data_IF_999346877566
#
_entry.id   IF_999346877566
#
_cell.length_a   1.000
_cell.length_b   1.000
_cell.length_c   1.000
_cell.angle_alpha   90.00
_cell.angle_beta   90.00
_cell.angle_gamma   90.00
#
_symmetry.space_group_name_H-M   'P 1'
#
loop_
_entity.id
_entity.type
_entity.pdbx_description
1 polymer ?
#
# COMPACT_ATOMS: atom_id res chain seq x y z
N UNK A 1 42.17 -15.58 9.80
CA UNK A 1 41.31 -14.47 9.43
C UNK A 1 39.90 -15.53 9.08
N UNK A 2 38.69 -15.97 10.12
CA UNK A 2 37.68 -16.55 10.12
C UNK A 2 37.08 -15.25 9.32
N UNK A 3 36.83 -15.32 8.08
CA UNK A 3 35.85 -14.90 7.36
C UNK A 3 34.46 -15.40 7.46
N UNK A 4 33.80 -15.06 8.28
CA UNK A 4 32.30 -15.14 8.87
C UNK A 4 31.47 -14.90 7.47
N UNK A 5 31.16 -16.19 7.31
CA UNK A 5 30.46 -16.35 5.84
C UNK A 5 29.17 -15.07 6.11
N UNK A 6 29.41 -14.20 4.93
CA UNK A 6 28.31 -13.26 5.52
C UNK A 6 27.11 -13.61 5.56
N UNK A 7 25.97 -13.52 5.79
CA UNK A 7 24.56 -13.97 6.04
C UNK A 7 23.73 -13.45 5.45
N UNK A 8 22.86 -14.30 5.03
CA UNK A 8 21.84 -14.05 3.42
C UNK A 8 20.50 -13.85 4.09
N UNK A 9 19.97 -12.83 3.12
CA UNK A 9 18.37 -12.60 3.76
C UNK A 9 17.73 -12.62 2.15
N UNK A 10 16.40 -13.30 1.97
CA UNK A 10 15.72 -13.18 0.92
C UNK A 10 14.55 -12.34 1.12
N UNK A 11 14.07 -11.65 0.58
CA UNK A 11 12.97 -10.49 0.51
C UNK A 11 12.00 -11.08 -1.12
N UNK A 12 10.89 -11.50 -0.37
CA UNK A 12 9.53 -11.80 -1.57
C UNK A 12 9.01 -10.18 -1.34
N UNK A 13 9.02 -9.79 -2.84
CA UNK A 13 8.26 -8.46 -3.26
C UNK A 13 9.26 -7.47 -3.59
N UNK A 14 9.16 -6.73 -4.48
CA UNK A 14 9.93 -5.65 -4.53
C UNK A 14 8.96 -4.10 -4.72
N UNK A 15 8.14 -3.83 -3.75
CA UNK A 15 7.40 -2.41 -3.29
C UNK A 15 7.91 -1.83 -1.97
N UNK A 16 7.55 -0.84 -1.71
CA UNK A 16 7.73 -0.10 -0.48
C UNK A 16 8.17 -1.24 1.04
N UNK A 17 7.65 -1.96 0.93
CA UNK A 17 8.21 -2.61 2.09
C UNK A 17 9.75 -3.62 1.91
N UNK A 18 9.36 -4.28 0.78
CA UNK A 18 10.43 -4.81 0.32
C UNK A 18 11.55 -4.17 0.26
N UNK A 19 11.75 -2.89 -0.40
CA UNK A 19 12.85 -2.36 -0.63
C UNK A 19 13.71 -1.35 0.14
N UNK A 20 12.47 -1.27 1.09
CA UNK A 20 12.64 -0.95 2.47
C UNK A 20 13.32 -1.33 3.52
N UNK A 21 12.93 -2.34 3.58
CA UNK A 21 13.78 -3.90 4.01
C UNK A 21 15.36 -4.13 3.71
N UNK A 22 14.91 -3.68 2.37
CA UNK A 22 16.53 -4.27 1.76
C UNK A 22 17.51 -3.29 2.09
N UNK A 23 16.80 -2.02 2.11
CA UNK A 23 17.81 -0.80 2.42
C UNK A 23 18.43 -1.25 3.67
N UNK A 24 18.00 -1.55 4.48
CA UNK A 24 17.89 -1.93 6.40
C UNK A 24 18.76 -2.94 6.33
N UNK A 25 18.38 -4.04 5.58
CA UNK A 25 19.32 -5.05 5.79
C UNK A 25 20.69 -5.28 5.26
N UNK A 26 20.47 -4.48 4.05
CA UNK A 26 22.35 -3.78 3.35
C UNK A 26 22.97 -2.89 4.48
N UNK A 27 22.40 -2.27 4.82
CA UNK A 27 22.95 -1.85 6.41
C UNK A 27 23.53 -2.20 7.19
N UNK A 28 23.01 -3.16 7.42
CA UNK A 28 23.74 -4.20 8.48
C UNK A 28 24.57 -5.64 8.45
N UNK A 29 24.53 -5.01 6.70
CA UNK A 29 25.91 -6.39 6.04
C UNK A 29 25.36 -7.11 5.92
N UNK A 30 23.93 -8.24 5.17
CA UNK A 30 23.68 -8.54 5.04
C UNK A 30 23.16 -9.05 3.01
N UNK A 31 23.85 -10.06 2.78
CA UNK A 31 23.75 -10.14 1.22
C UNK A 31 22.07 -10.54 1.18
N UNK A 32 21.95 -9.45 0.59
CA UNK A 32 20.25 -9.44 -0.09
C UNK A 32 20.18 -10.02 -1.53
N UNK A 33 18.64 -10.62 -1.25
CA UNK A 33 18.58 -11.46 -2.70
C UNK A 33 16.94 -10.99 -2.88
N UNK A 34 16.41 -10.10 -3.61
CA UNK A 34 14.68 -9.74 -3.67
C UNK A 34 14.22 -10.65 -4.95
N UNK A 35 12.93 -11.38 -4.68
CA UNK A 35 12.30 -12.01 -5.33
C UNK A 35 10.92 -10.99 -6.01
N UNK A 36 10.81 -10.64 -7.06
CA UNK A 36 9.48 -10.56 -7.54
C UNK A 36 9.05 -10.60 -8.75
N UNK A 37 7.73 -11.35 -8.65
CA UNK A 37 6.83 -12.21 -9.27
C UNK A 37 6.56 -11.30 -11.05
N UNK A 38 6.30 -10.11 -10.65
CA UNK A 38 6.32 -9.17 -11.91
C UNK A 38 7.86 -8.83 -12.97
N UNK A 39 7.85 -8.73 -14.33
CA UNK A 39 9.20 -8.86 -15.45
C UNK A 39 9.90 -7.63 -14.33
N UNK A 40 9.68 -6.64 -14.10
CA UNK A 40 10.21 -5.47 -13.13
C UNK A 40 9.46 -4.66 -11.97
N UNK A 41 9.64 -3.65 -11.72
CA UNK A 41 8.62 -2.89 -10.33
C UNK A 41 7.38 -2.78 -11.55
N UNK A 42 6.79 -3.19 -10.07
CA UNK A 42 5.09 -2.96 -10.63
C UNK A 42 5.30 -1.07 -10.54
N UNK A 43 4.60 -0.70 -11.56
CA UNK A 43 4.16 0.49 -12.03
C UNK A 43 2.78 1.19 -11.23
N UNK A 44 2.25 2.17 -11.69
CA UNK A 44 0.77 3.10 -11.32
C UNK A 44 0.29 2.23 -10.00
N UNK A 45 -0.22 3.17 -9.67
CA UNK A 45 -1.55 3.84 -8.42
C UNK A 45 -1.27 4.86 -7.95
N UNK A 46 -2.09 5.41 -7.31
CA UNK A 46 -2.40 6.71 -6.71
C UNK A 46 -1.03 7.14 -5.53
N UNK A 47 -1.42 8.39 -5.83
CA UNK A 47 -0.06 9.05 -4.90
C UNK A 47 0.01 8.23 -3.25
N UNK A 48 1.24 8.84 -3.00
CA UNK A 48 1.07 7.99 -1.81
C UNK A 48 1.73 9.79 -0.15
N UNK A 49 0.94 9.36 0.94
CA UNK A 49 1.52 9.88 2.14
C UNK A 49 2.59 10.01 2.78
N UNK A 50 3.46 10.28 2.93
CA UNK A 50 4.73 10.19 3.62
C UNK A 50 4.11 11.36 4.85
N UNK A 51 4.16 10.54 6.15
CA UNK A 51 3.43 10.94 7.31
C UNK A 51 4.31 11.09 8.47
N UNK A 52 4.33 12.08 8.98
CA UNK A 52 4.80 11.80 10.50
C UNK A 52 6.20 11.11 11.06
N UNK A 53 5.65 10.03 11.18
CA UNK A 53 7.12 8.80 11.56
C UNK A 53 7.81 8.39 10.72
N UNK A 54 7.55 8.39 9.18
CA UNK A 54 8.07 7.76 8.08
C UNK A 54 9.04 9.42 7.26
N UNK A 55 8.19 10.41 7.93
CA UNK A 55 9.56 11.34 7.90
C UNK A 55 10.57 11.31 8.06
N UNK A 56 10.98 10.89 9.65
CA UNK A 56 12.16 10.79 10.07
C UNK A 56 12.80 9.55 9.75
N UNK A 57 11.86 8.93 9.35
CA UNK A 57 12.55 7.13 8.95
C UNK A 57 13.60 7.20 7.20
N UNK A 58 12.81 8.60 6.28
CA UNK A 58 13.48 8.45 4.95
C UNK A 58 14.33 9.65 5.26
N UNK A 59 14.58 10.63 6.42
CA UNK A 59 15.97 11.45 6.66
C UNK A 59 16.44 10.30 7.25
N UNK A 60 16.44 9.39 7.85
CA UNK A 60 18.06 8.79 8.27
C UNK A 60 17.92 7.12 7.15
N UNK A 61 16.69 7.86 6.12
CA UNK A 61 17.68 6.85 5.08
C UNK A 61 18.16 7.84 4.27
N UNK A 62 18.77 9.37 4.14
CA UNK A 62 18.80 10.16 3.02
C UNK A 62 18.13 10.66 1.90
N UNK A 63 16.73 10.28 1.98
CA UNK A 63 15.82 10.05 0.73
C UNK A 63 14.94 11.50 1.06
N UNK A 64 14.53 12.17 2.38
CA UNK A 64 13.91 13.07 2.63
C UNK A 64 13.72 14.74 1.64
N UNK A 65 14.72 15.07 1.30
CA UNK A 65 15.06 16.26 0.54
C UNK A 65 14.26 16.14 -1.31
N UNK A 66 15.06 14.33 -1.72
CA UNK A 66 14.25 14.06 -2.66
C UNK A 66 12.63 14.20 -2.53
N UNK A 67 12.31 13.37 -1.52
CA UNK A 67 10.70 13.25 -1.47
C UNK A 67 10.04 14.66 -1.42
N UNK A 68 10.76 15.82 -0.33
CA UNK A 68 10.63 17.06 -0.21
C UNK A 68 10.56 18.21 -1.23
N UNK A 69 11.75 17.62 -2.17
CA UNK A 69 11.86 18.14 -3.68
C UNK A 69 10.52 17.73 -5.09
N UNK A 70 10.20 16.78 -4.60
CA UNK A 70 8.78 16.15 -5.20
C UNK A 70 7.92 15.89 -5.12
N UNK A 71 7.55 16.80 -4.19
CA UNK A 71 5.49 16.88 -3.07
C UNK A 71 4.71 17.21 -4.27
N UNK A 72 3.82 16.40 -4.38
CA UNK A 72 2.43 16.85 -5.04
C UNK A 72 1.76 18.54 -4.24
N UNK A 73 1.40 18.83 -5.03
CA UNK A 73 0.97 20.54 -4.44
C UNK A 73 -1.16 20.42 -5.03
N UNK A 74 -1.28 19.53 -3.92
CA UNK A 74 -3.02 19.82 -4.33
C UNK A 74 -3.56 20.50 -3.58
N UNK A 75 -4.19 20.91 -4.66
CA UNK A 75 -4.89 22.92 -4.27
C UNK A 75 -6.17 22.64 -3.51
N UNK A 76 -6.89 21.62 -4.06
CA UNK A 76 -8.24 21.95 -3.56
C UNK A 76 -9.06 20.68 -3.56
N UNK A 77 -9.95 20.29 -3.27
CA UNK A 77 -11.51 19.07 -3.15
C UNK A 77 -12.34 19.95 -3.54
N UNK A 78 -13.09 19.85 -4.29
CA UNK A 78 -14.50 19.82 -4.48
C UNK A 78 -15.27 18.85 -4.46
N UNK A 79 -16.65 18.99 -3.95
CA UNK A 79 -17.51 17.84 -3.46
C UNK A 79 -18.82 18.09 -4.76
N UNK A 80 -19.29 17.51 -5.70
CA UNK A 80 -19.80 17.64 -6.77
C UNK A 80 -21.44 16.63 -6.25
N UNK A 81 -22.53 17.37 -7.33
CA UNK A 81 -24.13 16.76 -7.61
C UNK A 81 -23.60 16.47 -8.61
N UNK A 82 -24.77 15.42 -9.05
CA UNK A 82 -25.08 14.80 -10.36
C UNK A 82 -25.33 15.44 -11.45
N UNK A 83 -25.90 17.11 -11.53
CA UNK A 83 -25.18 17.86 -12.88
C UNK A 83 -24.23 19.08 -13.05
N UNK A 84 -23.11 18.29 -11.81
CA UNK A 84 -21.81 18.93 -11.99
C UNK A 84 -21.60 19.93 -11.29
N UNK A 85 -22.45 20.67 -10.76
CA UNK A 85 -22.04 21.46 -9.62
C UNK A 85 -21.60 21.40 -8.27
N UNK A 86 -20.99 22.46 -8.15
CA UNK A 86 -19.77 22.39 -6.98
C UNK A 86 -20.51 22.58 -5.80
N UNK A 87 -20.96 21.70 -5.00
CA UNK A 87 -21.71 21.69 -3.20
C UNK A 87 -20.68 22.43 -2.26
N UNK A 88 -19.44 21.98 -2.93
CA UNK A 88 -18.53 22.82 -1.76
C UNK A 88 -17.28 22.38 -2.38
N UNK A 89 -16.18 23.61 -1.91
CA UNK A 89 -15.07 23.71 -2.50
C UNK A 89 -13.95 23.86 -1.21
N UNK A 90 -12.90 22.90 -0.77
CA UNK A 90 -12.19 23.17 0.35
C UNK A 90 -10.85 23.27 -0.20
N UNK A 91 -9.99 24.36 0.09
CA UNK A 91 -8.40 24.52 -0.06
C UNK A 91 -8.05 23.96 0.54
N UNK A 92 -6.88 23.13 0.22
CA UNK A 92 -5.62 22.47 0.92
C UNK A 92 -4.48 23.29 2.09
N UNK A 93 -4.17 24.41 1.01
CA UNK A 93 -3.19 25.47 1.64
C UNK A 93 -3.91 26.18 2.94
N UNK A 94 -4.72 26.10 3.16
CA UNK A 94 -5.38 26.67 4.30
C UNK A 94 -5.08 25.86 5.62
N UNK A 95 -5.29 24.60 5.38
CA UNK A 95 -5.14 23.83 6.64
C UNK A 95 -3.56 23.30 6.95
N UNK A 96 -2.79 23.58 5.67
CA UNK A 96 -1.00 23.10 5.87
C UNK A 96 -0.56 24.41 6.91
N UNK A 97 -1.05 25.89 6.24
CA UNK A 97 -0.09 26.56 7.31
C UNK A 97 -0.34 26.17 8.54
N UNK A 98 -1.62 25.83 8.82
CA UNK A 98 -2.20 25.66 10.08
C UNK A 98 -1.73 24.29 11.22
N UNK A 99 -1.42 23.18 10.15
CA UNK A 99 -0.80 21.71 10.84
C UNK A 99 0.73 21.91 10.49
N UNK A 100 1.58 22.12 10.11
CA UNK A 100 2.91 22.38 9.64
C UNK A 100 2.87 22.01 8.69
N UNK A 101 4.60 21.36 8.60
CA UNK A 101 4.95 20.14 7.63
C UNK A 101 5.20 18.90 7.89
N UNK A 102 3.56 18.20 8.39
CA UNK A 102 3.91 16.90 8.77
C UNK A 102 3.16 15.98 7.54
N UNK A 103 3.03 16.07 6.78
CA UNK A 103 2.55 15.30 5.67
C UNK A 103 2.91 15.92 4.19
N UNK A 104 3.98 15.18 3.21
CA UNK A 104 4.36 14.88 1.72
C UNK A 104 3.53 14.43 0.88
N UNK A 105 2.25 14.26 0.19
CA UNK A 105 2.01 13.79 -0.90
C UNK A 105 3.04 13.44 -2.42
N UNK A 106 3.04 12.62 -2.37
CA UNK A 106 4.24 11.93 -3.48
C UNK A 106 3.68 11.59 -4.56
N UNK A 107 4.08 11.40 -5.84
CA UNK A 107 3.81 10.30 -6.90
C UNK A 107 4.29 8.56 -6.68
N UNK A 108 3.37 7.81 -6.61
CA UNK A 108 3.95 6.04 -5.88
C UNK A 108 4.92 5.97 -6.66
N UNK A 109 5.31 6.27 -8.28
CA UNK A 109 6.77 5.46 -8.95
C UNK A 109 7.45 6.06 -8.73
N UNK A 110 7.89 7.80 -8.58
CA UNK A 110 8.11 8.49 -8.07
C UNK A 110 9.35 7.71 -6.68
N UNK A 111 8.35 7.78 -5.49
CA UNK A 111 8.96 7.02 -4.61
C UNK A 111 9.60 5.88 -4.62
N UNK A 112 8.95 4.81 -5.63
CA UNK A 112 9.10 3.70 -5.60
C UNK A 112 10.71 3.33 -6.52
N UNK A 113 10.82 4.09 -7.07
CA UNK A 113 11.95 4.46 -7.94
C UNK A 113 13.20 4.97 -7.50
N UNK A 114 13.06 5.45 -6.48
CA UNK A 114 13.99 6.46 -5.00
C UNK A 114 14.27 5.27 -4.35
N UNK A 115 13.47 4.64 -3.75
CA UNK A 115 13.84 3.20 -2.66
C UNK A 115 14.61 2.82 -3.66
N UNK A 116 13.88 2.15 -4.82
CA UNK A 116 15.03 1.21 -5.86
C UNK A 116 16.39 1.74 -6.17
N UNK A 117 16.47 3.29 -6.50
CA UNK A 117 18.00 3.61 -6.85
C UNK A 117 18.50 3.20 -5.49
N UNK A 118 18.40 3.56 -4.00
CA UNK A 118 19.00 3.24 -2.90
C UNK A 118 19.51 1.68 -2.63
N UNK A 119 18.98 0.52 -3.52
CA UNK A 119 19.50 -0.54 -2.92
C UNK A 119 19.79 -1.25 -4.13
N UNK A 120 19.36 -0.68 -5.53
CA UNK A 120 19.58 -1.46 -6.54
C UNK A 120 21.27 -2.09 -6.93
N UNK A 121 22.12 -1.22 -6.35
CA UNK A 121 23.57 -1.63 -6.84
C UNK A 121 23.97 -2.51 -5.28
N UNK A 122 23.01 -2.69 -4.51
CA UNK A 122 23.41 -3.16 -2.88
C UNK A 122 22.31 -4.99 -3.14
N UNK A 123 22.27 -5.33 -3.10
CA UNK A 123 20.78 -6.37 -3.94
C UNK A 123 21.27 -7.21 -5.06
N UNK A 124 20.36 -8.34 -5.20
CA UNK A 124 20.35 -8.87 -5.85
C UNK A 124 18.86 -9.48 -6.19
N UNK A 125 18.64 -8.88 -7.77
CA UNK A 125 17.03 -8.99 -8.21
C UNK A 125 16.73 -10.18 -8.81
N UNK A 126 15.70 -10.81 -8.73
CA UNK A 126 15.08 -12.00 -9.31
C UNK A 126 13.82 -11.83 -9.81
N UNK A 127 13.77 -11.03 -10.77
CA UNK A 127 12.19 -10.90 -11.32
C UNK A 127 11.63 -11.67 -12.50
N UNK A 128 10.38 -11.65 -12.28
CA UNK A 128 9.44 -12.67 -12.73
C UNK A 128 9.83 -13.95 -12.03
N UNK A 129 9.29 -14.26 -11.47
CA UNK A 129 9.79 -15.21 -10.28
C UNK A 129 9.08 -15.38 -8.98
N UNK A 130 8.64 -16.23 -8.34
CA UNK A 130 8.30 -16.03 -6.65
C UNK A 130 8.47 -17.48 -5.89
N UNK A 131 8.46 -17.26 -4.63
CA UNK A 131 8.72 -18.48 -3.95
C UNK A 131 7.28 -19.49 -3.93
N UNK A 132 8.08 -20.90 -4.15
CA UNK A 132 7.01 -21.88 -4.36
C UNK A 132 7.17 -22.41 -3.26
N UNK A 133 7.83 -22.61 -2.31
CA UNK A 133 7.79 -23.61 -0.88
C UNK A 133 8.97 -23.05 0.06
N UNK A 134 8.58 -23.39 1.10
CA UNK A 134 9.24 -22.39 2.46
C UNK A 134 9.88 -24.28 3.22
N UNK A 135 10.95 -24.18 3.70
CA UNK A 135 11.31 -25.15 5.03
C UNK A 135 12.38 -24.77 5.25
N UNK A 136 12.15 -24.97 7.45
CA UNK A 136 13.11 -24.35 7.92
C UNK A 136 13.83 -25.51 8.06
N UNK A 137 14.99 -25.11 8.02
CA UNK A 137 16.42 -26.64 8.94
C UNK A 137 16.92 -25.80 10.46
N UNK A 138 17.57 -26.59 11.12
CA UNK A 138 17.91 -25.71 12.23
C UNK A 138 18.94 -24.58 11.64
N UNK A 139 19.90 -24.47 10.71
CA UNK A 139 20.71 -23.56 10.32
C UNK A 139 20.15 -22.33 9.43
N UNK A 140 18.83 -22.53 8.27
CA UNK A 140 18.66 -21.85 7.08
C UNK A 140 17.29 -22.13 6.92
N UNK A 141 16.89 -21.02 5.99
CA UNK A 141 15.28 -21.51 5.43
C UNK A 141 16.16 -21.94 4.00
N UNK A 142 15.30 -23.42 3.69
CA UNK A 142 15.33 -23.66 2.49
C UNK A 142 14.11 -22.86 1.75
N UNK A 143 14.53 -22.22 0.29
CA UNK A 143 13.68 -21.95 -0.45
C UNK A 143 13.51 -22.24 -1.97
N UNK A 144 12.68 -22.94 -2.11
CA UNK A 144 12.13 -23.05 -3.54
C UNK A 144 11.28 -22.26 -4.10
N UNK A 145 11.52 -21.80 -5.52
CA UNK A 145 11.68 -20.86 -6.92
C UNK A 145 10.28 -21.39 -7.53
N UNK A 146 9.51 -20.69 -7.96
CA UNK A 146 8.37 -20.89 -9.31
C UNK A 146 9.55 -21.75 -10.70
N UNK A 147 10.27 -20.52 -10.88
CA UNK A 147 11.19 -21.51 -11.94
C UNK A 147 12.22 -22.19 -11.58
N UNK A 148 12.23 -23.22 -10.21
CA UNK A 148 12.46 -24.50 -10.49
C UNK A 148 14.02 -24.83 -9.47
N UNK A 149 14.56 -23.50 -9.27
CA UNK A 149 15.95 -23.24 -8.57
C UNK A 149 15.22 -23.55 -6.55
N UNK A 150 16.68 -24.07 -5.78
CA UNK A 150 16.25 -23.82 -4.47
C UNK A 150 17.49 -23.38 -4.02
N UNK A 151 17.57 -22.57 -3.04
CA UNK A 151 18.29 -21.77 -2.39
C UNK A 151 18.16 -21.87 -0.62
N UNK A 152 19.10 -21.26 0.03
CA UNK A 152 18.90 -21.62 1.38
C UNK A 152 19.84 -19.84 1.76
N UNK A 153 19.28 -19.36 2.78
CA UNK A 153 19.25 -18.03 3.39
C UNK A 153 18.91 -18.66 4.74
N UNK A 154 19.73 -16.84 5.70
CA UNK A 154 19.50 -16.98 6.88
C UNK A 154 18.20 -16.69 7.48
N UNK A 155 17.52 -15.72 6.76
CA UNK A 155 15.97 -15.00 7.04
C UNK A 155 15.20 -14.89 5.81
N UNK A 156 14.29 -15.32 5.73
CA UNK A 156 12.91 -15.02 4.32
C UNK A 156 12.17 -13.68 5.24
N UNK A 157 11.81 -12.71 4.66
CA UNK A 157 10.79 -11.49 4.85
C UNK A 157 9.96 -11.48 3.35
N UNK A 158 8.88 -11.93 3.93
CA UNK A 158 7.64 -11.41 2.77
C UNK A 158 7.06 -10.22 3.23
N UNK A 159 7.46 -9.42 2.07
CA UNK A 159 7.00 -8.10 2.07
C UNK A 159 6.17 -8.24 0.53
N UNK A 160 5.16 -9.38 -0.05
CA UNK A 160 4.38 -9.57 -1.35
C UNK A 160 3.14 -9.04 -1.27
N UNK A 161 2.71 -8.10 -0.12
CA UNK A 161 1.78 -7.51 -0.28
C UNK A 161 0.23 -7.95 0.45
N UNK A 162 -0.50 -7.96 -0.28
CA UNK A 162 -2.43 -8.36 0.54
C UNK A 162 -2.60 -10.11 0.30
N UNK A 163 -2.10 -10.33 -0.80
CA UNK A 163 -2.07 -11.90 -1.22
C UNK A 163 -0.74 -12.56 -0.78
N UNK A 164 0.00 -12.37 -0.32
CA UNK A 164 1.12 -12.79 0.41
C UNK A 164 1.57 -14.62 -0.22
N UNK A 165 2.37 -14.68 -0.77
CA UNK A 165 2.96 -16.22 -1.28
C UNK A 165 3.52 -16.39 0.29
N UNK A 166 4.32 -15.69 0.92
CA UNK A 166 4.76 -16.03 2.23
C UNK A 166 4.66 -16.38 3.20
N UNK A 167 2.93 -15.72 3.60
CA UNK A 167 1.99 -15.83 4.49
C UNK A 167 1.50 -16.98 4.42
N UNK A 168 0.61 -17.25 3.15
CA UNK A 168 0.32 -18.42 2.80
C UNK A 168 0.83 -19.87 2.82
N UNK A 169 2.25 -20.01 2.16
CA UNK A 169 3.12 -21.09 2.75
C UNK A 169 3.59 -21.03 3.96
N UNK A 170 3.79 -20.37 4.79
CA UNK A 170 4.18 -20.14 5.95
C UNK A 170 3.67 -20.13 7.48
N UNK A 171 2.38 -19.51 7.36
CA UNK A 171 2.02 -18.66 8.41
C UNK A 171 -0.05 -19.70 8.18
N UNK A 172 -0.41 -19.51 7.21
CA UNK A 172 -2.01 -19.80 6.56
C UNK A 172 -2.16 -19.32 5.67
N UNK A 173 -3.51 -19.79 5.22
CA UNK A 173 -4.46 -19.23 4.55
C UNK A 173 -5.08 -17.89 4.60
N UNK A 174 -5.06 -16.78 3.36
CA UNK A 174 -5.23 -15.50 3.68
C UNK A 174 -6.42 -15.74 4.16
N UNK A 175 -7.46 -16.02 4.13
CA UNK A 175 -9.11 -16.11 4.49
C UNK A 175 -9.01 -16.11 5.93
N UNK A 176 -7.81 -17.30 7.03
CA UNK A 176 -7.76 -16.89 8.49
C UNK A 176 -7.34 -15.44 8.93
N UNK A 177 -6.96 -14.57 8.44
CA UNK A 177 -5.94 -13.22 8.65
C UNK A 177 -7.07 -11.84 8.07
N UNK A 178 -7.92 -12.56 6.57
CA UNK A 178 -8.21 -11.27 6.35
C UNK A 178 -9.89 -11.33 6.78
N UNK A 179 -9.70 -9.40 7.09
CA UNK A 179 -11.04 -8.83 7.18
C UNK A 179 -12.01 -8.17 6.87
N UNK A 180 -12.66 -8.36 5.86
CA UNK A 180 -13.45 -7.53 4.87
C UNK A 180 -13.88 -6.41 5.54
N UNK A 181 -13.60 -5.26 4.43
CA UNK A 181 -14.29 -3.83 5.37
C UNK A 181 -15.65 -3.83 4.39
N UNK A 182 -16.22 -4.88 4.15
CA UNK A 182 -17.68 -4.66 3.16
C UNK A 182 -17.49 -3.51 1.64
N UNK A 183 -16.68 -3.23 1.31
CA UNK A 183 -15.91 -2.44 0.34
C UNK A 183 -15.23 -2.53 -0.58
N UNK A 184 -15.47 -2.38 -2.24
CA UNK A 184 -14.71 -2.53 -2.96
C UNK A 184 -14.04 -1.52 -3.82
N UNK A 185 -13.14 -1.35 -4.12
CA UNK A 185 -12.20 -0.25 -4.87
C UNK A 185 -11.26 -0.05 -5.75
N UNK A 186 -11.97 0.25 -7.16
CA UNK A 186 -11.08 0.56 -8.02
C UNK A 186 -10.14 2.04 -8.44
N UNK A 187 -9.17 2.00 -9.31
CA UNK A 187 -8.23 2.73 -9.45
C UNK A 187 -8.13 2.46 -11.01
N UNK A 188 -8.47 3.62 -11.92
CA UNK A 188 -7.40 3.76 -13.34
C UNK A 188 -7.11 4.75 -13.46
N UNK A 189 -5.85 4.64 -13.72
CA UNK A 189 -5.10 5.96 -14.44
C UNK A 189 -4.92 6.33 -16.07
N UNK A 190 -5.79 7.79 -15.87
CA UNK A 190 -5.31 8.14 -17.19
C UNK A 190 -4.35 9.13 -17.78
N UNK A 191 -3.63 8.98 -18.65
CA UNK A 191 -1.99 9.71 -19.37
C UNK A 191 -2.93 11.43 -19.92
N UNK A 192 -4.54 11.72 -18.98
CA UNK A 192 -4.66 13.32 -19.30
C UNK A 192 -5.38 13.94 -18.26
N UNK A 193 -5.50 15.16 -18.24
CA UNK A 193 -6.12 15.86 -17.62
C UNK A 193 -7.69 15.89 -17.40
N UNK A 194 -8.51 15.21 -16.71
CA UNK A 194 -9.97 15.26 -16.66
C UNK A 194 -10.90 15.63 -16.11
N UNK A 195 -10.18 16.64 -15.47
CA UNK A 195 -10.19 17.85 -14.51
C UNK A 195 -8.85 18.74 -14.50
N UNK A 196 -9.48 20.28 -13.55
CA UNK A 196 -8.25 21.05 -13.54
C UNK A 196 -6.91 20.35 -12.72
N UNK A 197 -5.89 20.51 -13.17
CA UNK A 197 -4.69 19.81 -12.63
C UNK A 197 -4.28 20.56 -11.33
N UNK A 198 -3.80 19.55 -10.12
CA UNK A 198 -3.41 19.62 -8.70
C UNK A 198 -4.85 19.72 -7.95
N UNK A 199 -6.25 18.88 -8.22
CA UNK A 199 -7.37 19.12 -7.55
C UNK A 199 -7.34 17.71 -7.42
N UNK A 200 -8.92 17.66 -6.54
CA UNK A 200 -9.75 16.67 -6.30
C UNK A 200 -10.96 16.80 -6.30
N UNK A 201 -11.77 16.11 -7.47
CA UNK A 201 -13.10 16.17 -7.49
C UNK A 201 -13.67 14.93 -6.93
N UNK A 202 -15.21 15.01 -6.43
CA UNK A 202 -15.53 14.07 -5.54
C UNK A 202 -17.28 13.91 -5.96
N UNK A 203 -17.99 12.82 -6.58
CA UNK A 203 -19.44 12.76 -6.35
C UNK A 203 -19.41 11.55 -5.88
N UNK A 204 -20.98 11.47 -4.89
CA UNK A 204 -21.13 10.09 -4.25
C UNK A 204 -22.79 9.71 -3.88
N UNK A 205 -23.13 8.78 -4.27
CA UNK A 205 -24.05 8.13 -3.91
C UNK A 205 -24.64 7.50 -2.81
N UNK A 206 -25.52 7.01 -1.68
CA UNK A 206 -25.81 6.40 -1.00
C UNK A 206 -24.66 4.56 -1.55
N UNK A 207 -23.67 4.46 -0.24
CA UNK A 207 -23.26 3.57 -0.37
C UNK A 207 -21.80 3.13 -2.04
N UNK A 208 -22.10 4.52 -2.97
CA UNK A 208 -20.72 4.93 -3.96
C UNK A 208 -20.26 5.91 -3.80
N UNK A 209 -18.86 6.22 -4.15
CA UNK A 209 -18.30 7.14 -4.63
C UNK A 209 -17.35 7.08 -5.94
N UNK A 210 -16.98 8.12 -6.44
CA UNK A 210 -16.56 8.14 -7.49
C UNK A 210 -15.40 9.42 -7.47
N UNK A 211 -14.39 9.31 -7.37
CA UNK A 211 -13.44 10.53 -7.53
C UNK A 211 -12.45 10.39 -8.16
N UNK A 212 -12.00 11.65 -9.00
CA UNK A 212 -11.33 12.49 -9.58
C UNK A 212 -9.88 13.04 -8.96
N UNK A 213 -8.66 12.75 -8.96
CA UNK A 213 -7.85 13.17 -8.68
C UNK A 213 -6.59 13.64 -10.01
N UNK A 214 -6.77 14.54 -10.10
CA UNK A 214 -5.58 15.11 -10.98
C UNK A 214 -4.08 15.79 -10.50
N UNK A 215 -3.06 15.22 -11.31
CA UNK A 215 -1.82 15.56 -10.69
C UNK A 215 -0.92 15.04 -12.17
N UNK A 216 0.73 16.30 -12.51
CA UNK A 216 1.23 15.83 -13.22
C UNK A 216 0.95 14.96 -14.28
N UNK A 217 0.07 15.73 -15.19
CA UNK A 217 -0.58 15.70 -16.84
C UNK A 217 -1.75 13.96 -16.27
N UNK A 218 -1.65 13.54 -15.54
CA UNK A 218 -2.63 11.90 -15.13
C UNK A 218 -4.09 12.77 -14.57
N UNK A 219 -4.81 11.67 -14.16
CA UNK A 219 -5.36 12.04 -13.63
C UNK A 219 -5.78 10.24 -13.28
N UNK A 220 -6.01 10.54 -11.99
CA UNK A 220 -6.63 9.15 -11.07
C UNK A 220 -8.53 8.79 -11.11
N UNK A 221 -8.51 8.02 -11.76
CA UNK A 221 -10.45 7.78 -11.51
C UNK A 221 -10.51 6.60 -10.57
N UNK A 222 -10.47 6.93 -9.36
CA UNK A 222 -11.40 6.43 -8.01
C UNK A 222 -12.67 5.92 -7.99
N UNK A 223 -13.08 4.38 -7.91
CA UNK A 223 -14.64 4.19 -7.75
C UNK A 223 -14.58 3.22 -6.89
N UNK A 224 -15.60 3.23 -5.82
CA UNK A 224 -15.47 2.78 -4.39
C UNK A 224 -16.91 2.32 -3.82
N UNK A 225 -17.56 1.16 -3.55
CA UNK A 225 -18.82 0.91 -3.39
C UNK A 225 -18.24 -0.35 -2.09
N UNK A 226 -19.81 0.23 -1.18
CA UNK A 226 -20.51 -1.00 -0.28
C UNK A 226 -20.95 -2.59 -0.68
N UNK A 227 -20.30 -3.08 -0.04
CA UNK A 227 -21.35 -4.44 -0.67
C UNK A 227 -21.12 -5.47 0.46
N UNK A 228 -22.39 -5.92 1.38
CA UNK A 228 -22.42 -6.15 2.71
C UNK A 228 -21.90 -7.92 2.51
N UNK A 229 -21.70 -8.36 1.14
CA UNK A 229 -20.92 -9.86 1.12
C UNK A 229 -19.78 -9.40 0.41
N UNK A 230 -19.19 -10.38 0.63
CA UNK A 230 -17.98 -10.66 -0.38
C UNK A 230 -18.14 -11.29 -2.06
N UNK A 231 -18.16 -10.46 -2.97
CA UNK A 231 -18.41 -10.82 -4.53
C UNK A 231 -16.95 -12.12 -4.63
N UNK A 232 -16.91 -13.03 -5.03
CA UNK A 232 -16.27 -14.02 -5.67
C UNK A 232 -15.32 -13.61 -6.67
N UNK A 233 -14.29 -13.62 -6.88
CA UNK A 233 -13.75 -13.25 -8.16
C UNK A 233 -12.51 -13.36 -7.72
N UNK A 234 -11.78 -13.76 -9.07
CA UNK A 234 -10.09 -13.89 -9.18
C UNK A 234 -9.44 -12.50 -9.73
N UNK A 235 -8.23 -12.59 -8.79
CA UNK A 235 -7.99 -11.12 -8.34
C UNK A 235 -6.59 -11.31 -9.84
N UNK A 236 -6.60 -12.54 -10.52
CA UNK A 236 -5.97 -12.23 -11.77
C UNK A 236 -6.71 -12.35 -12.66
N UNK A 237 -7.91 -11.84 -12.96
CA UNK A 237 -8.57 -12.00 -13.90
C UNK A 237 -9.26 -10.60 -14.05
N UNK A 238 -8.89 -9.73 -14.86
CA UNK A 238 -8.64 -8.20 -14.73
C UNK A 238 -10.10 -7.89 -15.42
N UNK A 239 -10.25 -8.73 -16.47
CA UNK A 239 -11.72 -8.73 -17.25
C UNK A 239 -13.25 -8.49 -16.14
N UNK A 240 -12.41 -9.82 -15.33
CA UNK A 240 -13.73 -9.91 -14.29
C UNK A 240 -13.96 -9.00 -13.30
N UNK A 241 -12.61 -8.34 -13.01
CA UNK A 241 -12.54 -7.12 -12.09
C UNK A 241 -13.32 -5.66 -12.76
N UNK A 242 -13.27 -5.44 -14.09
CA UNK A 242 -13.49 -4.46 -14.75
C UNK A 242 -14.94 -4.31 -15.01
N UNK A 243 -15.94 -5.72 -15.10
CA UNK A 243 -17.20 -5.54 -15.25
C UNK A 243 -17.67 -5.88 -14.08
N UNK A 244 -16.73 -6.08 -12.84
CA UNK A 244 -17.94 -5.67 -11.57
C UNK A 244 -18.14 -4.67 -10.96
N UNK A 245 -17.00 -3.29 -11.46
CA UNK A 245 -17.21 -2.54 -11.85
C UNK A 245 -18.20 -1.50 -12.38
N UNK A 246 -18.00 -2.08 -13.63
CA UNK A 246 -19.18 -1.12 -14.96
C UNK A 246 -20.60 -1.81 -14.12
N UNK A 247 -21.07 -3.39 -14.04
CA UNK A 247 -22.37 -4.05 -13.38
C UNK A 247 -22.43 -2.57 -11.98
N UNK A 248 -21.56 -2.23 -11.32
CA UNK A 248 -21.76 -1.80 -9.71
C UNK A 248 -22.09 -0.01 -10.37
N UNK A 249 -21.32 0.58 -11.10
CA UNK A 249 -21.74 1.75 -11.15
C UNK A 249 -22.60 2.59 -12.46
N UNK A 250 -23.30 1.29 -13.20
CA UNK A 250 -24.16 1.44 -14.20
C UNK A 250 -25.18 2.15 -13.55
N UNK A 251 -25.59 3.50 -14.54
CA UNK A 251 -26.83 4.18 -13.84
C UNK A 251 -26.62 5.16 -12.86
N UNK A 252 -25.19 4.94 -12.34
CA UNK A 252 -24.68 6.15 -11.74
C UNK A 252 -24.42 7.56 -11.97
N UNK A 253 -24.53 8.90 -11.40
CA UNK A 253 -25.28 10.17 -12.09
C UNK A 253 -23.58 10.90 -12.02
N UNK A 254 -23.61 11.80 -12.49
CA UNK A 254 -22.45 12.75 -12.43
C UNK A 254 -21.66 12.27 -14.40
N UNK A 255 -20.96 12.52 -13.83
CA UNK A 255 -19.75 12.14 -15.43
C UNK A 255 -19.54 10.37 -14.82
N UNK A 256 -19.51 9.98 -14.21
CA UNK A 256 -19.60 8.14 -14.49
C UNK A 256 -19.65 7.48 -15.52
N UNK A 257 -20.47 7.89 -16.55
CA UNK A 257 -20.47 6.77 -17.64
C UNK A 257 -19.70 6.92 -18.36
N UNK A 258 -19.04 8.31 -18.71
CA UNK A 258 -17.66 8.43 -19.55
C UNK A 258 -16.70 8.01 -18.78
N UNK A 259 -16.91 7.59 -17.73
CA UNK A 259 -15.50 7.57 -16.41
C UNK A 259 -15.54 5.90 -16.77
N UNK A 260 -16.57 5.27 -16.81
CA UNK A 260 -16.81 3.82 -17.19
C UNK A 260 -16.09 3.21 -18.58
N UNK A 261 -16.33 4.49 -19.26
CA UNK A 261 -15.24 3.75 -20.74
C UNK A 261 -13.88 4.05 -20.69
N UNK A 262 -13.26 5.02 -19.76
CA UNK A 262 -11.99 5.02 -19.40
C UNK A 262 -11.50 3.38 -18.62
N UNK A 263 -12.13 3.62 -17.66
CA UNK A 263 -12.11 2.11 -16.85
C UNK A 263 -12.03 0.86 -17.46
N UNK A 264 -12.80 1.01 -19.17
CA UNK A 264 -12.55 -0.47 -19.76
C UNK A 264 -11.39 0.02 -20.64
N UNK A 265 -11.02 0.42 -21.18
CA UNK A 265 -9.79 0.64 -22.48
C UNK A 265 -8.68 1.21 -21.93
N UNK A 266 -8.72 1.61 -20.69
CA UNK A 266 -7.20 1.60 -19.83
C UNK A 266 -6.78 0.52 -19.22
N UNK A 267 -4.88 0.06 -19.59
CA UNK A 267 -3.99 -0.84 -19.34
C UNK A 267 -3.95 -0.33 -17.70
N UNK A 268 -3.97 0.14 -17.14
CA UNK A 268 -3.70 0.94 -15.84
C UNK A 268 -4.74 1.11 -14.86
N UNK A 269 -4.98 -0.43 -14.50
CA UNK A 269 -6.56 -0.60 -13.63
C UNK A 269 -5.91 -1.40 -12.75
N UNK A 270 -6.29 -1.06 -11.63
CA UNK A 270 -6.48 -1.36 -10.10
C UNK A 270 -7.83 -1.76 -9.59
N UNK A 271 -7.82 -3.07 -9.25
CA UNK A 271 -9.26 -3.42 -8.21
C UNK A 271 -8.75 -4.57 -7.22
N UNK A 272 -9.50 -4.26 -5.95
CA UNK A 272 -9.62 -5.07 -4.79
C UNK A 272 -10.91 -4.61 -3.64
N UNK A 273 -10.79 -5.92 -3.00
CA UNK A 273 -11.44 -5.58 -1.60
C UNK A 273 -10.83 -4.79 -0.55
N UNK A 274 -11.58 -4.14 0.07
CA UNK A 274 -10.60 -3.28 1.20
C UNK A 274 -10.82 -4.48 1.98
N UNK A 275 -9.60 -4.58 2.60
CA UNK A 275 -9.57 -5.42 3.76
C UNK A 275 -8.09 -5.04 4.88
N UNK A 276 -8.50 -5.94 5.83
CA UNK A 276 -7.48 -5.68 7.13
C UNK A 276 -6.87 -7.00 7.02
N UNK A 277 -5.57 -7.24 7.43
CA UNK A 277 -4.88 -8.34 7.77
C UNK A 277 -4.22 -8.39 9.73
N UNK A 278 -5.30 -9.74 10.26
CA UNK A 278 -5.21 -9.12 11.32
C UNK A 278 -4.83 -10.26 12.38
N UNK A 279 -2.82 -10.81 12.06
CA UNK A 279 -2.28 -11.74 12.39
C UNK A 279 -2.05 -11.81 13.84
N UNK A 280 -2.10 -12.84 14.63
CA UNK A 280 -1.61 -12.94 15.77
C UNK A 280 -0.46 -12.70 16.35
N UNK A 281 0.85 -13.50 15.10
CA UNK A 281 2.46 -12.65 14.81
C UNK A 281 2.27 -12.32 13.30
N UNK A 282 3.35 -11.60 13.44
CA UNK A 282 4.06 -11.26 11.58
C UNK A 282 5.33 -11.81 11.40
N UNK A 283 5.90 -12.89 12.53
CA UNK A 283 7.08 -13.45 12.40
C UNK A 283 7.08 -15.21 13.10
N UNK A 284 7.36 -15.66 12.52
CA UNK A 284 7.63 -17.36 13.05
C UNK A 284 8.92 -17.88 12.25
N UNK A 285 9.53 -18.92 13.23
CA UNK A 285 11.11 -19.02 12.81
C UNK A 285 11.91 -18.03 12.13
N UNK A 286 12.12 -18.17 11.01
CA UNK A 286 13.39 -17.36 10.60
C UNK A 286 12.32 -16.49 9.71
N UNK A 287 11.26 -16.32 9.26
CA UNK A 287 10.61 -15.82 8.65
C UNK A 287 9.40 -14.61 9.06
N UNK A 288 9.73 -13.07 8.72
CA UNK A 288 9.42 -11.98 9.30
C UNK A 288 8.20 -11.64 7.84
N UNK A 289 6.82 -11.19 8.21
CA UNK A 289 6.40 -10.63 7.31
C UNK A 289 6.21 -8.61 7.39
N UNK A 290 6.82 -7.82 6.96
CA UNK A 290 6.47 -6.55 6.31
C UNK A 290 5.38 -6.02 5.94
N UNK A 291 4.88 -4.57 6.15
CA UNK A 291 3.82 -4.50 5.17
C UNK A 291 2.47 -5.09 5.01
N UNK A 292 1.82 -4.94 4.23
CA UNK A 292 0.17 -5.38 3.44
C UNK A 292 0.34 -6.81 4.18
N UNK A 293 1.64 -7.52 3.38
CA UNK A 293 1.96 -9.12 4.03
C UNK A 293 1.34 -9.72 5.64
N UNK A 294 1.75 -8.65 6.33
CA UNK A 294 1.38 -8.86 7.50
C UNK A 294 0.50 -8.15 8.40
N UNK A 295 0.23 -7.00 8.09
CA UNK A 295 -0.63 -6.11 8.77
C UNK A 295 -1.30 -4.69 7.83
N UNK A 296 -1.62 -4.82 6.68
CA UNK A 296 -2.77 -4.37 5.66
C UNK A 296 -3.50 -3.26 6.88
N UNK A 297 -3.39 -2.19 6.70
CA UNK A 297 -4.50 -1.66 7.46
C UNK A 297 -5.80 -0.79 6.43
N UNK A 298 -5.69 -1.48 5.56
CA UNK A 298 -6.54 -0.90 3.99
C UNK A 298 -6.26 0.17 3.47
N UNK A 299 -6.44 0.58 2.18
CA UNK A 299 -6.17 1.71 1.20
C UNK A 299 -6.72 3.09 1.92
N UNK A 300 -8.18 2.73 1.97
CA UNK A 300 -8.82 3.58 3.13
C UNK A 300 -8.11 4.60 4.36
N UNK A 301 -6.97 3.72 5.37
CA UNK A 301 -6.04 4.40 5.82
C UNK A 301 -5.32 5.57 5.29
N UNK A 302 -5.12 5.71 3.78
CA UNK A 302 -4.21 6.62 3.39
C UNK A 302 -2.85 6.34 4.00
N UNK A 303 -2.22 5.14 4.21
CA UNK A 303 -0.85 4.85 5.02
C UNK A 303 -0.96 3.98 4.27
N UNK A 304 -0.77 3.14 3.39
CA UNK A 304 0.00 2.29 2.97
C UNK A 304 0.99 2.60 2.54
N UNK A 305 1.80 3.35 2.09
CA UNK A 305 3.21 3.44 1.50
C UNK A 305 3.97 3.99 2.71
N UNK A 306 3.56 4.70 3.34
CA UNK A 306 3.84 4.64 5.06
C UNK A 306 4.14 4.05 5.87
N UNK A 307 3.12 2.96 5.90
CA UNK A 307 2.91 1.55 6.98
C UNK A 307 4.35 0.68 6.51
N UNK A 308 4.22 0.66 5.38
CA UNK A 308 5.73 -0.14 4.68
C UNK A 308 6.70 0.55 4.51
N UNK A 309 7.24 1.14 5.10
CA UNK A 309 8.38 1.86 5.42
C UNK A 309 8.78 2.06 6.93
N UNK A 310 7.49 2.55 7.27
CA UNK A 310 7.44 2.40 9.16
C UNK A 310 7.87 1.09 9.47
N UNK A 311 7.40 -0.18 8.98
CA UNK A 311 7.64 -1.65 9.16
C UNK A 311 8.94 -2.07 9.19
N UNK A 312 9.57 -1.53 8.11
CA UNK A 312 10.11 -1.98 7.63
C UNK A 312 11.59 -1.14 8.38
N UNK A 313 11.10 -0.16 9.35
CA UNK A 313 12.51 0.66 10.10
C UNK A 313 12.19 0.15 11.44
N UNK A 314 11.20 -0.38 11.87
CA UNK A 314 10.64 -1.26 12.98
C UNK A 314 11.30 -2.35 12.96
N UNK A 315 10.89 -2.43 12.35
CA UNK A 315 12.19 -4.30 12.14
C UNK A 315 13.54 -3.97 12.18
N UNK A 316 14.36 -2.70 11.74
CA UNK A 316 15.31 -2.55 11.55
C UNK A 316 16.07 -2.05 13.16
N UNK A 317 15.28 -1.26 13.68
CA UNK A 317 15.61 -0.49 14.58
C UNK A 317 15.27 -1.87 15.74
N UNK A 318 14.63 -3.08 16.03
CA UNK A 318 14.34 -3.93 17.04
C UNK A 318 15.80 -4.96 16.58
N UNK A 319 16.18 -5.35 14.96
CA UNK A 319 17.56 -5.80 15.03
C UNK A 319 18.57 -5.17 15.47
N UNK A 320 18.67 -3.73 15.23
CA UNK A 320 19.91 -2.77 16.00
C UNK A 320 20.28 -3.08 17.31
N UNK A 321 19.17 -3.02 18.17
CA UNK A 321 18.79 -3.29 19.12
C UNK A 321 18.99 -4.67 20.21
N UNK A 322 18.72 -5.64 19.24
CA UNK A 322 19.20 -6.96 19.74
C UNK A 322 20.38 -7.67 18.42
N UNK A 323 21.45 -6.56 18.82
CA UNK A 323 22.63 -6.71 17.86
C UNK A 323 22.85 -8.22 17.28
N UNK A 324 21.34 -7.97 16.36
CA UNK A 324 21.25 -9.30 15.30
C UNK A 324 21.06 -10.23 15.19
N UNK A 325 20.79 -10.82 16.57
CA UNK A 325 19.89 -11.66 16.87
C UNK A 325 17.90 -11.41 16.77
N UNK A 326 17.88 -12.49 15.77
CA UNK A 326 16.69 -12.32 14.99
C UNK A 326 15.56 -12.56 15.46
N UNK A 327 15.54 -13.68 16.38
CA UNK A 327 14.62 -14.22 17.18
C UNK A 327 14.06 -13.78 18.05
N UNK A 328 14.81 -12.70 19.20
CA UNK A 328 14.64 -11.40 20.00
C UNK A 328 14.30 -10.35 19.30
N UNK A 329 14.88 -9.75 18.33
CA UNK A 329 14.57 -9.17 17.31
C UNK A 329 12.84 -9.03 16.25
N UNK A 330 12.81 -9.95 16.05
CA UNK A 330 11.48 -11.05 15.86
C UNK A 330 10.02 -10.65 16.75
N UNK A 331 10.29 -10.98 18.25
CA UNK A 331 9.72 -10.83 19.28
C UNK A 331 9.62 -9.79 19.37
N UNK A 332 10.55 -8.52 19.72
CA UNK A 332 10.32 -6.98 19.64
C UNK A 332 9.78 -5.52 18.64
N UNK A 333 9.94 -6.45 17.53
CA UNK A 333 9.38 -6.41 16.18
C UNK A 333 7.60 -6.34 16.11
N UNK A 334 7.09 -7.38 17.00
CA UNK A 334 5.87 -7.44 17.05
C UNK A 334 5.08 -6.74 18.20
N UNK A 335 5.90 -6.71 19.01
CA UNK A 335 5.33 -6.28 20.29
C UNK A 335 5.69 -4.43 20.16
N UNK A 336 6.41 -4.24 20.04
CA UNK A 336 6.68 -2.38 19.69
C UNK A 336 5.99 -2.20 18.86
N UNK A 337 5.42 -2.31 17.66
CA UNK A 337 5.23 -1.78 15.95
C UNK A 337 3.32 -2.55 16.36
N UNK A 338 3.15 -3.56 17.02
CA UNK A 338 1.36 -3.48 16.61
C UNK A 338 0.80 -2.63 17.58
N UNK A 339 0.88 -2.14 18.60
CA UNK A 339 0.21 -1.23 19.12
C UNK A 339 -0.16 -0.23 18.12
N UNK A 340 0.52 0.48 17.49
CA UNK A 340 0.61 1.46 15.89
C UNK A 340 0.17 0.99 15.31
N UNK A 341 -0.07 0.05 14.72
CA UNK A 341 -0.82 -1.22 13.53
C UNK A 341 -2.35 -0.37 14.08
N UNK A 342 -2.35 -1.63 15.17
CA UNK A 342 -4.18 -1.48 15.71
C UNK A 342 -4.57 -0.07 15.88
N UNK A 343 -4.41 0.98 16.25
CA UNK A 343 -4.53 2.09 16.48
C UNK A 343 -5.21 2.38 15.05
N UNK A 344 -3.70 2.11 14.19
CA UNK A 344 -4.38 2.99 12.82
C UNK A 344 -5.55 2.03 12.00
N UNK A 345 -5.55 0.32 12.64
CA UNK A 345 -6.99 -0.03 12.13
C UNK A 345 -7.87 0.34 12.65
N UNK A 346 -7.76 0.36 13.76
CA UNK A 346 -9.02 1.14 14.72
C UNK A 346 -9.51 2.17 13.78
N UNK A 347 -8.82 3.13 13.76
CA UNK A 347 -9.04 4.32 12.94
C UNK A 347 -10.14 4.28 11.74
N UNK A 348 -9.73 3.09 10.90
CA UNK A 348 -10.07 3.22 9.22
C UNK A 348 -11.16 2.83 9.78
N UNK A 349 -11.71 1.67 10.48
CA UNK A 349 -13.18 1.30 10.80
C UNK A 349 -14.07 2.56 11.38
N UNK A 350 -13.73 2.90 12.51
CA UNK A 350 -14.82 4.05 12.94
C UNK A 350 -14.98 5.34 12.50
N UNK A 351 -13.97 5.78 11.63
CA UNK A 351 -13.58 6.82 10.71
C UNK A 351 -13.66 7.08 9.64
N UNK A 352 -12.72 6.67 8.56
CA UNK A 352 -12.58 6.38 7.31
C UNK A 352 -13.52 5.71 6.11
N UNK A 353 -13.88 4.87 6.35
CA UNK A 353 -14.80 4.24 5.12
C UNK A 353 -16.43 5.39 5.27
N UNK A 354 -16.68 5.00 6.36
CA UNK A 354 -17.83 6.07 6.76
C UNK A 354 -17.99 7.63 5.82
N UNK A 355 -16.60 8.66 5.91
CA UNK A 355 -16.39 9.50 5.46
C UNK A 355 -16.37 9.36 3.54
N UNK A 356 -15.06 8.24 3.25
CA UNK A 356 -15.13 8.20 2.02
C UNK A 356 -16.27 7.57 1.08
N UNK A 357 -17.00 6.69 1.82
CA UNK A 357 -17.96 5.85 1.28
C UNK A 357 -19.61 5.86 1.88
N UNK A 358 -19.99 7.42 2.31
CA UNK A 358 -21.20 7.44 2.64
C UNK A 358 -22.60 6.57 2.57
N UNK A 359 -23.26 6.11 3.47
CA UNK A 359 -24.60 4.81 2.96
C UNK A 359 -25.61 5.39 2.88
N UNK A 360 -25.82 6.75 3.32
CA UNK A 360 -27.26 7.25 3.27
C UNK A 360 -26.87 8.71 2.64
N UNK A 361 -28.02 9.52 1.61
CA UNK A 361 -28.07 10.86 1.87
C UNK A 361 -27.93 11.59 2.41
N UNK A 362 -28.51 11.24 3.94
CA UNK A 362 -28.14 12.26 5.34
C UNK A 362 -26.72 12.07 5.29
N UNK A 363 -25.47 11.14 5.50
CA UNK A 363 -24.18 10.88 5.36
C UNK A 363 -23.91 11.63 4.17
N UNK A 364 -24.04 11.87 2.96
CA UNK A 364 -23.50 12.66 2.09
C UNK A 364 -23.51 14.29 2.59
N UNK A 365 -25.28 14.47 2.64
CA UNK A 365 -25.23 16.00 2.76
C UNK A 365 -24.02 16.34 3.98
N UNK A 366 -24.31 15.34 5.01
CA UNK A 366 -23.51 16.07 6.19
C UNK A 366 -22.07 15.90 6.05
N UNK A 367 -21.46 15.22 5.05
CA UNK A 367 -19.84 14.80 4.57
C UNK A 367 -19.60 15.90 3.91
N UNK A 368 -20.73 16.62 2.88
CA UNK A 368 -20.62 18.01 1.85
C UNK A 368 -20.60 18.96 2.46
N UNK A 369 -21.47 18.99 3.71
CA UNK A 369 -21.61 20.29 4.17
C UNK A 369 -20.03 20.82 5.82
N UNK A 370 -19.63 19.64 5.87
CA UNK A 370 -18.49 19.49 7.16
C UNK A 370 -17.27 18.90 6.62
N UNK A 371 -17.16 18.54 5.03
CA UNK A 371 -15.61 17.97 4.79
C UNK A 371 -15.44 16.56 5.37
N UNK A 372 -13.76 16.14 4.75
CA UNK A 372 -13.72 14.99 5.69
C UNK A 372 -13.67 15.11 6.86
N UNK A 373 -13.27 16.12 7.47
CA UNK A 373 -13.14 16.31 9.36
C UNK A 373 -11.58 16.18 9.92
N UNK A 374 -10.76 15.96 8.86
CA UNK A 374 -9.02 16.47 8.95
C UNK A 374 -8.76 17.57 9.57
#
# INVERSE_FOLDING_TARGET
MNTATQKKVLISGASFAGLSTAYWMNKFGYQVTIVEIAPGLKRGGTPVNILENTIDIVKRMGLFDHIQANRLHMESIEFKDADDNTLRLDHHQKNQAERGELEYEIERDFLLNLLYGAVKGHATFMFSDSINGLKETAEQMEVSFKNGDTQAFDLVFGCDGIHSTVRKHWFGEEAEFSHFLQTYFSITIVDKLLIPENTTQMYSEPGKTVMLNAYNQKTDICLAFFSEQEIPYDYRNEQQMRNIIVDQFQGTGWRTPELLEEVQQNTDFYFDKLCQMKMPSWTKGRVALVGDAGYCASPAAGRGGSLAIDGAAALADAFEKCHGNYELAFKKYNENFRPFIEEVQATVVDFGLNAFIPRTEEAIRKRNKDGFGF
#
